data_IF_505612961570
#
_entry.id   IF_505612961570
#
_cell.length_a   1.000
_cell.length_b   1.000
_cell.length_c   1.000
_cell.angle_alpha   90.00
_cell.angle_beta   90.00
_cell.angle_gamma   90.00
#
_symmetry.space_group_name_H-M   'P 1'
#
loop_
_entity.id
_entity.type
_entity.pdbx_description
1 polymer ?
#
# COMPACT_ATOMS: atom_id res chain seq x y z
N UNK A 1 28.22 12.34 34.00
CA UNK A 1 26.99 13.29 33.92
C UNK A 1 25.90 12.09 34.71
N UNK A 2 25.30 12.27 35.72
CA UNK A 2 24.85 11.18 36.26
C UNK A 2 23.54 10.34 35.57
N UNK A 3 23.78 9.26 35.90
CA UNK A 3 22.32 8.58 35.28
C UNK A 3 21.19 8.78 36.04
N UNK A 4 19.79 9.27 35.64
CA UNK A 4 18.94 9.22 36.25
C UNK A 4 18.01 8.25 36.10
N UNK A 5 17.46 7.54 37.43
CA UNK A 5 16.73 6.52 37.81
C UNK A 5 14.70 6.70 37.82
N UNK A 6 13.94 6.33 37.03
CA UNK A 6 12.73 6.09 37.04
C UNK A 6 12.28 4.66 36.96
N UNK A 7 11.02 4.36 37.51
CA UNK A 7 10.01 3.35 37.81
C UNK A 7 9.23 2.98 37.16
N UNK A 8 9.15 1.63 36.26
CA UNK A 8 8.00 1.47 34.88
C UNK A 8 6.73 1.40 35.44
N UNK A 9 5.76 2.28 34.94
CA UNK A 9 4.39 2.55 35.80
C UNK A 9 3.75 0.65 35.83
N UNK A 10 4.04 -0.13 34.98
CA UNK A 10 3.97 -1.21 34.30
C UNK A 10 4.38 -2.54 35.02
N UNK A 11 5.28 -2.69 35.10
CA UNK A 11 5.85 -3.44 35.49
C UNK A 11 6.51 -3.41 37.00
N UNK A 12 6.99 -2.09 37.27
CA UNK A 12 7.84 -1.62 38.32
C UNK A 12 9.23 -1.27 38.70
N UNK A 13 9.78 -2.28 37.25
CA UNK A 13 11.49 -2.19 36.98
C UNK A 13 11.94 -1.15 36.84
N UNK A 14 13.35 -0.58 37.79
CA UNK A 14 13.85 0.45 37.24
C UNK A 14 14.90 0.49 36.35
N UNK A 15 14.31 1.71 35.87
CA UNK A 15 15.43 2.27 34.41
C UNK A 15 16.09 3.09 34.26
N UNK A 16 16.96 3.43 33.93
CA UNK A 16 18.20 4.05 33.70
C UNK A 16 18.10 4.94 32.32
N UNK A 17 18.20 6.65 32.90
CA UNK A 17 17.74 7.17 31.67
C UNK A 17 18.96 8.70 31.69
N UNK A 18 19.05 9.16 30.40
CA UNK A 18 19.80 10.31 30.54
C UNK A 18 19.39 11.31 31.09
N UNK A 19 19.60 12.59 31.27
CA UNK A 19 19.40 14.14 31.17
C UNK A 19 18.73 14.45 30.17
N UNK A 20 17.73 14.97 29.79
CA UNK A 20 17.11 15.08 27.96
C UNK A 20 16.31 14.01 27.59
N UNK A 21 16.12 13.04 28.03
CA UNK A 21 15.38 11.85 27.84
C UNK A 21 13.80 12.19 28.18
N UNK A 22 12.77 11.87 27.04
CA UNK A 22 11.61 12.46 27.54
C UNK A 22 10.92 11.29 27.21
N UNK A 23 11.30 10.45 26.89
CA UNK A 23 10.16 8.78 27.17
C UNK A 23 11.67 8.03 27.39
N UNK A 24 11.25 6.92 27.89
CA UNK A 24 12.23 5.86 28.09
C UNK A 24 11.29 4.46 27.46
N UNK A 25 11.44 3.86 26.77
CA UNK A 25 10.78 1.99 26.79
C UNK A 25 11.46 1.33 27.40
N UNK A 26 10.51 0.74 28.42
CA UNK A 26 10.96 0.08 29.42
C UNK A 26 11.78 -1.09 28.68
N UNK A 27 13.12 -1.39 28.88
CA UNK A 27 13.35 -3.06 27.96
C UNK A 27 13.31 -4.16 29.16
N UNK A 28 12.39 -4.25 30.21
CA UNK A 28 11.74 -5.18 30.47
C UNK A 28 10.37 -5.58 30.36
N UNK A 29 9.51 -4.70 30.11
CA UNK A 29 7.93 -4.74 29.40
C UNK A 29 7.73 -4.15 28.33
N UNK A 30 8.60 -3.42 27.82
CA UNK A 30 8.37 -2.57 26.44
C UNK A 30 7.04 -1.09 26.72
N UNK A 31 7.02 -1.23 27.84
CA UNK A 31 5.56 0.09 28.12
C UNK A 31 6.98 1.68 27.93
N UNK A 32 5.95 2.34 27.22
CA UNK A 32 6.65 3.77 26.83
C UNK A 32 6.44 4.55 28.68
N UNK A 33 7.25 4.24 29.29
CA UNK A 33 7.60 5.51 30.52
C UNK A 33 8.07 6.56 29.88
N UNK A 34 6.74 7.77 30.48
CA UNK A 34 7.39 8.87 30.58
C UNK A 34 7.59 9.47 31.50
N UNK A 35 9.03 9.88 31.12
CA UNK A 35 9.74 11.10 32.15
C UNK A 35 9.14 12.01 32.26
N UNK A 36 8.66 12.28 33.55
CA UNK A 36 8.32 13.79 34.12
C UNK A 36 9.61 14.88 33.84
N UNK A 37 9.28 15.25 32.64
CA UNK A 37 10.35 16.11 32.10
C UNK A 37 10.19 17.59 33.08
N UNK A 38 11.18 17.70 33.85
CA UNK A 38 11.32 19.49 33.96
C UNK A 38 11.26 19.86 32.81
N UNK A 39 9.94 20.58 32.81
CA UNK A 39 9.88 22.09 31.69
C UNK A 39 10.85 21.72 30.29
N UNK A 40 9.79 21.46 29.46
CA UNK A 40 10.74 21.47 27.63
C UNK A 40 10.21 22.97 27.96
N UNK A 41 11.41 23.54 27.69
CA UNK A 41 11.12 25.00 27.66
C UNK A 41 10.27 25.99 26.29
N UNK A 42 9.52 26.72 27.05
CA UNK A 42 7.85 26.34 26.04
C UNK A 42 8.55 28.09 25.34
N UNK A 43 9.93 28.28 25.26
CA UNK A 43 10.40 29.25 24.55
C UNK A 43 10.81 28.46 23.20
N UNK A 44 11.17 27.12 23.56
CA UNK A 44 11.27 27.02 22.23
C UNK A 44 10.02 26.46 21.08
N UNK A 45 9.19 26.41 21.56
CA UNK A 45 7.38 26.08 20.67
C UNK A 45 6.98 27.23 20.60
N UNK A 46 7.06 28.17 20.80
CA UNK A 46 6.11 29.72 21.04
C UNK A 46 5.20 29.72 20.03
N UNK A 47 5.17 29.56 18.74
CA UNK A 47 4.59 29.94 17.64
C UNK A 47 3.39 28.73 16.92
N UNK A 48 3.59 27.28 17.91
CA UNK A 48 2.48 26.31 17.75
C UNK A 48 1.04 26.66 17.48
N UNK A 49 0.29 26.81 16.66
CA UNK A 49 -0.97 27.23 16.62
C UNK A 49 -2.01 26.16 16.84
N UNK A 50 -1.74 24.72 16.42
CA UNK A 50 -2.49 23.29 16.73
C UNK A 50 -2.10 22.34 17.03
N UNK A 51 -2.51 21.25 17.50
CA UNK A 51 -2.33 20.28 17.92
C UNK A 51 -3.50 18.90 17.45
N UNK A 52 -3.04 17.69 17.10
CA UNK A 52 -3.79 16.44 17.82
C UNK A 52 -3.21 15.69 18.48
N UNK A 53 -3.97 15.43 19.83
CA UNK A 53 -3.78 15.02 21.04
C UNK A 53 -3.22 13.91 20.27
N UNK A 54 -2.16 12.74 20.68
CA UNK A 54 -2.03 11.22 20.54
C UNK A 54 -2.77 10.26 21.37
N UNK A 55 -3.34 9.30 20.42
CA UNK A 55 -4.68 8.35 20.87
C UNK A 55 -4.26 7.38 21.44
N UNK A 56 -3.12 6.90 20.57
CA UNK A 56 -2.76 5.24 21.00
C UNK A 56 -1.71 5.31 21.76
N UNK A 57 -1.46 3.90 22.32
CA UNK A 57 -0.71 3.83 23.34
C UNK A 57 0.36 2.40 22.42
N UNK A 58 1.36 1.95 23.35
CA UNK A 58 2.45 1.09 23.42
C UNK A 58 1.94 -0.17 22.30
N UNK A 59 0.91 -0.69 23.23
CA UNK A 59 0.59 -2.07 22.71
C UNK A 59 -0.41 -1.75 21.28
N UNK A 60 -0.94 -0.76 21.16
CA UNK A 60 -1.44 -0.46 19.98
C UNK A 60 -0.51 -0.25 18.47
N UNK A 61 0.48 0.41 18.69
CA UNK A 61 1.81 0.50 18.08
C UNK A 61 1.86 -0.66 17.52
N UNK A 62 2.72 -2.18 19.07
CA UNK A 62 2.78 -3.40 18.26
C UNK A 62 2.09 -4.55 17.89
N UNK A 63 0.54 -4.15 17.67
CA UNK A 63 -0.52 -4.45 16.88
C UNK A 63 -0.23 -4.07 15.49
N UNK A 64 -0.49 -2.52 15.88
CA UNK A 64 -0.40 -2.20 14.02
C UNK A 64 0.68 -2.38 13.47
N UNK A 65 1.62 -3.09 13.73
CA UNK A 65 3.60 -3.04 13.38
C UNK A 65 3.10 -4.83 12.77
N UNK A 66 2.91 -5.69 14.01
CA UNK A 66 2.56 -7.18 14.01
C UNK A 66 1.29 -7.12 11.92
N UNK A 67 -0.06 -6.35 12.35
CA UNK A 67 -0.82 -6.07 11.33
C UNK A 67 -0.51 -6.06 10.30
N UNK A 68 1.04 -5.04 9.89
CA UNK A 68 1.69 -4.59 8.94
C UNK A 68 2.43 -5.66 8.28
N UNK A 69 2.94 -6.90 9.21
CA UNK A 69 4.03 -7.67 8.73
C UNK A 69 3.11 -8.88 8.06
N UNK A 70 1.95 -8.83 7.82
CA UNK A 70 0.83 -9.70 7.50
C UNK A 70 0.79 -9.17 5.97
N UNK A 71 0.74 -7.82 5.97
CA UNK A 71 0.83 -7.48 4.42
C UNK A 71 1.68 -7.61 3.17
N UNK A 72 1.35 -7.55 1.98
CA UNK A 72 2.12 -7.87 0.97
C UNK A 72 2.16 -9.23 0.05
N UNK A 73 2.24 -9.14 -0.92
CA UNK A 73 2.05 -10.53 -1.99
C UNK A 73 2.84 -11.69 -1.65
N UNK A 74 4.16 -11.72 -1.36
CA UNK A 74 4.88 -12.38 -1.29
C UNK A 74 5.85 -12.34 -0.25
N UNK A 75 5.44 -11.89 0.97
CA UNK A 75 6.02 -11.88 2.45
C UNK A 75 6.17 -13.09 2.52
N UNK A 76 7.35 -13.42 3.07
CA UNK A 76 7.31 -14.86 4.42
C UNK A 76 6.23 -15.06 4.77
N UNK A 77 6.23 -16.64 4.63
CA UNK A 77 4.53 -16.55 6.06
C UNK A 77 4.92 -17.05 7.40
N UNK A 78 6.53 -17.09 7.82
CA UNK A 78 7.15 -17.32 9.03
C UNK A 78 7.47 -15.74 9.80
N UNK A 79 7.07 -14.62 8.67
CA UNK A 79 7.28 -13.29 9.28
C UNK A 79 7.04 -12.52 10.52
N UNK A 80 5.67 -13.15 10.65
CA UNK A 80 4.75 -12.38 12.40
C UNK A 80 5.52 -13.08 13.20
N UNK A 81 5.95 -14.66 12.96
CA UNK A 81 6.55 -15.83 14.16
C UNK A 81 8.40 -14.83 14.37
N UNK A 82 8.85 -15.10 13.19
CA UNK A 82 10.32 -14.52 13.59
C UNK A 82 11.10 -13.16 13.53
N UNK A 83 9.98 -12.13 13.11
CA UNK A 83 10.40 -10.67 12.92
C UNK A 83 10.23 -10.49 14.39
N UNK A 84 11.43 -9.54 15.09
CA UNK A 84 11.33 -8.81 16.29
C UNK A 84 11.54 -7.48 16.29
N UNK A 85 9.88 -7.32 17.32
CA UNK A 85 10.00 -5.53 17.32
C UNK A 85 11.22 -5.39 18.23
N UNK A 86 12.52 -4.28 17.39
CA UNK A 86 13.93 -3.81 18.39
C UNK A 86 13.62 -2.21 19.21
N UNK A 87 12.69 -1.11 18.28
CA UNK A 87 12.40 -0.38 19.01
C UNK A 87 11.13 0.56 18.54
N UNK A 88 10.53 0.79 19.57
CA UNK A 88 9.45 1.45 19.38
C UNK A 88 9.32 3.25 20.32
N UNK A 89 8.87 4.05 19.71
CA UNK A 89 8.35 5.36 20.25
C UNK A 89 7.01 5.84 19.56
N UNK A 90 6.50 6.59 20.37
CA UNK A 90 6.04 8.14 20.01
C UNK A 90 6.02 9.53 19.80
N UNK A 91 5.99 9.72 18.98
CA UNK A 91 6.47 11.67 18.70
C UNK A 91 5.39 12.40 18.15
N UNK A 92 5.82 13.25 18.28
CA UNK A 92 5.29 14.86 17.63
C UNK A 92 6.14 14.81 16.15
N UNK A 93 5.47 15.61 15.36
CA UNK A 93 6.26 15.84 13.63
C UNK A 93 5.77 16.86 13.21
N UNK A 94 6.16 17.85 13.27
CA UNK A 94 5.56 19.32 13.02
C UNK A 94 4.82 19.22 11.33
N UNK A 95 3.73 20.49 11.11
CA UNK A 95 3.27 20.58 10.05
C UNK A 95 2.70 21.52 9.61
N UNK A 96 2.58 22.49 8.03
CA UNK A 96 1.95 23.30 8.70
C UNK A 96 0.33 22.65 7.53
N UNK A 97 -0.40 24.03 8.08
CA UNK A 97 -1.89 23.44 7.27
C UNK A 97 -2.13 24.69 6.35
N UNK A 98 -2.35 24.23 5.03
CA UNK A 98 -2.16 25.87 4.11
C UNK A 98 -3.67 25.51 3.87
N UNK A 99 -4.28 26.84 4.18
CA UNK A 99 -6.27 26.79 4.00
C UNK A 99 -6.16 27.74 3.07
N UNK A 100 -6.96 28.06 1.63
CA UNK A 100 -6.99 28.71 0.84
C UNK A 100 -8.00 28.77 0.12
N UNK A 101 -8.06 29.02 -1.27
CA UNK A 101 -8.85 29.14 -2.59
C UNK A 101 -7.82 28.94 -3.72
N UNK A 102 -8.33 28.49 -4.91
CA UNK A 102 -7.94 28.39 -5.74
C UNK A 102 -8.80 29.08 -7.21
N UNK A 103 -8.12 29.72 -7.64
CA UNK A 103 -8.88 30.21 -9.16
C UNK A 103 -7.99 29.80 -10.63
N UNK A 104 -8.69 29.07 -11.41
CA UNK A 104 -8.11 28.70 -12.73
C UNK A 104 -8.90 29.13 -13.81
N UNK A 105 -8.69 29.03 -14.98
CA UNK A 105 -9.14 29.31 -16.03
C UNK A 105 -8.81 27.84 -17.02
N UNK A 106 -9.60 27.49 -17.94
CA UNK A 106 -9.26 26.49 -18.52
C UNK A 106 -9.89 26.44 -19.87
N UNK A 107 -9.03 25.93 -21.28
CA UNK A 107 -9.65 25.33 -22.11
C UNK A 107 -9.80 23.92 -22.26
N UNK A 108 -10.37 23.51 -23.49
CA UNK A 108 -10.91 22.24 -24.28
C UNK A 108 -11.50 22.05 -25.28
N UNK A 109 -11.40 20.83 -25.90
CA UNK A 109 -11.83 20.53 -27.23
C UNK A 109 -12.57 19.09 -26.80
N UNK A 110 -14.61 19.76 -27.13
CA UNK A 110 -15.37 18.81 -26.46
C UNK A 110 -16.00 17.86 -28.11
N UNK A 111 -15.77 16.75 -27.99
CA UNK A 111 -15.75 15.69 -28.92
C UNK A 111 -17.18 15.25 -28.99
N UNK A 112 -18.36 15.04 -30.15
CA UNK A 112 -19.60 15.03 -30.14
C UNK A 112 -19.68 13.99 -31.09
N UNK A 113 -20.12 12.81 -31.13
CA UNK A 113 -19.75 11.62 -32.13
C UNK A 113 -21.37 11.20 -32.86
N UNK A 114 -21.40 11.70 -34.10
CA UNK A 114 -22.03 11.48 -34.77
C UNK A 114 -22.32 10.13 -35.66
N UNK A 115 -23.39 9.34 -36.33
CA UNK A 115 -23.05 8.52 -37.13
C UNK A 115 -23.43 9.25 -38.46
N UNK A 116 -22.48 8.68 -39.34
CA UNK A 116 -22.46 8.99 -40.78
C UNK A 116 -22.47 7.88 -41.80
N UNK A 117 -23.45 8.25 -42.88
CA UNK A 117 -23.57 7.17 -43.60
C UNK A 117 -25.05 6.29 -43.19
N UNK A 118 -25.13 5.55 -44.24
CA UNK A 118 -26.25 4.50 -43.71
C UNK A 118 -25.70 2.81 -43.69
N UNK A 119 -26.48 1.91 -43.66
CA UNK A 119 -25.85 0.29 -43.73
C UNK A 119 -24.46 -0.03 -43.02
N UNK A 120 -24.42 -0.95 -44.09
CA UNK A 120 -22.43 -1.26 -43.68
C UNK A 120 -21.48 -0.43 -43.88
N UNK A 121 -21.85 0.80 -44.75
CA UNK A 121 -20.78 1.71 -44.51
C UNK A 121 -20.98 3.05 -43.55
N UNK A 122 -21.90 2.84 -42.13
CA UNK A 122 -21.86 3.68 -41.81
C UNK A 122 -20.56 3.86 -40.84
N UNK A 123 -20.07 5.43 -40.50
CA UNK A 123 -18.67 5.46 -39.94
C UNK A 123 -19.37 6.16 -38.51
N UNK A 124 -18.64 6.44 -37.09
CA UNK A 124 -18.72 7.49 -36.36
C UNK A 124 -17.68 8.51 -36.94
N UNK A 125 -18.24 10.16 -37.17
CA UNK A 125 -17.47 10.98 -37.17
C UNK A 125 -17.39 11.69 -35.49
N UNK A 126 -16.38 12.33 -35.07
CA UNK A 126 -16.44 13.21 -34.11
C UNK A 126 -16.22 14.71 -34.47
N UNK A 127 -17.23 15.85 -34.03
CA UNK A 127 -17.28 17.07 -33.84
C UNK A 127 -16.96 17.45 -33.01
N UNK A 128 -15.48 18.09 -32.87
CA UNK A 128 -14.86 18.93 -32.12
C UNK A 128 -15.47 20.38 -31.74
N UNK A 129 -15.93 20.58 -30.97
CA UNK A 129 -16.26 22.11 -30.30
C UNK A 129 -15.11 22.63 -28.95
N UNK A 130 -14.19 23.70 -29.20
CA UNK A 130 -13.88 24.78 -28.24
C UNK A 130 -14.81 24.82 -27.08
N UNK A 131 -13.81 24.33 -26.03
CA UNK A 131 -14.80 25.13 -24.69
C UNK A 131 -14.22 25.95 -23.73
N UNK A 132 -14.33 26.90 -22.63
CA UNK A 132 -13.54 27.39 -22.02
C UNK A 132 -14.44 27.59 -20.96
N UNK A 133 -13.52 28.04 -19.28
CA UNK A 133 -14.83 28.26 -18.28
C UNK A 133 -13.95 28.68 -17.07
N UNK A 134 -14.31 28.67 -16.80
CA UNK A 134 -13.35 29.11 -15.25
C UNK A 134 -13.74 28.20 -14.06
N UNK A 135 -12.86 27.86 -12.87
CA UNK A 135 -13.31 27.07 -11.70
C UNK A 135 -12.40 27.93 -10.57
N UNK A 136 -13.28 27.65 -9.74
CA UNK A 136 -12.42 27.93 -8.38
C UNK A 136 -13.12 27.08 -7.07
N UNK A 137 -12.57 27.23 -6.25
CA UNK A 137 -12.56 26.03 -4.95
C UNK A 137 -11.82 26.21 -3.31
N UNK A 138 -12.25 26.15 -2.55
CA UNK A 138 -11.35 26.08 -1.67
C UNK A 138 -10.73 24.93 -1.48
N UNK A 139 -9.36 24.83 -0.95
CA UNK A 139 -8.46 23.66 -0.38
C UNK A 139 -8.10 23.94 1.17
N UNK A 140 -7.80 22.85 1.81
CA UNK A 140 -7.32 23.08 3.21
C UNK A 140 -6.00 21.44 3.29
N UNK A 141 -5.36 21.56 2.99
CA UNK A 141 -4.31 20.55 3.20
C UNK A 141 -2.96 21.02 4.39
N UNK A 142 -2.40 19.67 4.34
CA UNK A 142 -1.77 19.52 5.44
C UNK A 142 0.46 19.57 4.57
N UNK A 143 0.83 19.80 4.89
CA UNK A 143 2.16 19.81 4.34
C UNK A 143 2.92 19.37 5.70
N UNK A 144 4.12 18.58 5.34
CA UNK A 144 5.42 18.16 6.27
C UNK A 144 6.55 19.65 6.33
N UNK A 145 6.69 19.36 7.91
CA UNK A 145 7.57 20.66 7.98
C UNK A 145 8.80 20.30 8.58
N UNK A 146 9.20 19.04 8.82
CA UNK A 146 9.96 18.60 9.08
C UNK A 146 11.40 17.97 8.08
N UNK A 147 12.30 17.24 8.95
CA UNK A 147 13.32 16.34 8.04
C UNK A 147 13.50 14.62 8.05
N UNK A 148 12.77 14.41 9.52
CA UNK A 148 13.31 13.05 10.15
C UNK A 148 12.56 12.24 9.86
N UNK A 149 11.06 12.28 9.37
CA UNK A 149 10.35 11.41 8.07
C UNK A 149 10.05 10.89 6.85
N UNK A 150 10.22 9.93 6.67
CA UNK A 150 10.24 9.44 5.13
C UNK A 150 8.86 10.35 4.56
N UNK A 151 8.77 10.47 3.28
CA UNK A 151 8.05 10.73 2.20
C UNK A 151 6.44 9.69 2.86
N UNK A 152 6.66 8.84 2.48
CA UNK A 152 5.25 7.62 2.94
C UNK A 152 4.70 7.89 4.20
N UNK A 153 5.79 8.35 5.42
CA UNK A 153 4.95 8.66 6.54
C UNK A 153 4.11 9.92 6.49
N UNK A 154 5.31 10.95 5.84
CA UNK A 154 4.55 12.91 5.99
C UNK A 154 2.96 12.52 4.67
N UNK A 155 2.70 11.47 3.97
CA UNK A 155 1.65 11.26 3.05
C UNK A 155 0.30 10.52 3.78
N UNK A 156 1.03 9.73 4.30
CA UNK A 156 -0.02 9.13 5.61
C UNK A 156 -0.56 9.86 6.53
N UNK A 157 0.25 10.97 7.11
CA UNK A 157 -0.15 12.25 8.07
C UNK A 157 -1.17 13.49 7.61
N UNK A 158 -0.51 13.58 6.29
CA UNK A 158 -1.12 14.13 5.44
C UNK A 158 -2.65 14.32 5.03
N UNK A 159 -2.89 13.03 5.29
CA UNK A 159 -4.54 12.88 4.99
C UNK A 159 -5.16 12.95 6.21
N UNK A 160 -4.76 13.07 7.40
CA UNK A 160 -5.24 13.33 8.72
C UNK A 160 -6.56 13.87 9.09
N UNK A 161 -7.59 13.35 9.70
CA UNK A 161 -8.94 14.14 10.01
C UNK A 161 -8.76 15.35 10.95
N UNK A 162 -9.21 16.39 10.02
CA UNK A 162 -8.85 17.97 10.86
C UNK A 162 -9.68 17.95 11.58
N UNK A 163 -11.10 17.38 12.04
CA UNK A 163 -11.93 17.71 12.82
C UNK A 163 -11.61 17.36 14.18
N UNK A 164 -10.15 16.97 14.74
CA UNK A 164 -9.54 16.28 15.85
C UNK A 164 -8.75 17.50 15.76
N UNK A 165 -8.20 18.52 15.16
CA UNK A 165 -7.18 19.58 15.74
C UNK A 165 -8.17 20.25 17.28
N UNK A 166 -6.96 20.32 17.72
CA UNK A 166 -7.36 21.41 19.07
C UNK A 166 -6.26 23.02 18.98
N UNK A 167 -6.82 23.85 19.57
CA UNK A 167 -5.55 24.48 19.77
C UNK A 167 -4.35 23.81 20.56
N UNK A 168 -3.16 24.49 20.26
CA UNK A 168 -2.04 24.29 20.85
C UNK A 168 -1.59 23.98 22.48
N UNK A 169 -1.97 22.98 23.38
CA UNK A 169 -1.44 23.19 24.59
C UNK A 169 -0.06 22.24 24.81
N UNK A 170 0.95 22.45 25.60
CA UNK A 170 2.21 21.53 25.81
C UNK A 170 2.33 20.85 26.54
N UNK A 171 0.81 20.62 27.16
CA UNK A 171 0.50 19.38 28.23
C UNK A 171 0.10 18.27 27.08
N UNK A 172 0.03 18.50 25.86
CA UNK A 172 -0.27 17.17 24.78
C UNK A 172 0.82 16.88 24.73
N UNK A 173 2.15 17.31 24.66
CA UNK A 173 3.80 16.48 24.18
C UNK A 173 4.46 16.34 25.35
N UNK A 174 3.90 16.44 26.71
CA UNK A 174 4.51 16.51 27.88
C UNK A 174 5.24 14.70 27.84
N UNK A 175 6.47 14.48 27.86
CA UNK A 175 7.00 12.79 27.58
C UNK A 175 7.03 12.44 26.26
N UNK A 176 6.69 13.36 25.21
CA UNK A 176 7.08 12.41 24.30
C UNK A 176 7.72 13.05 23.59
N UNK A 177 8.64 13.10 22.68
CA UNK A 177 9.85 13.73 21.58
C UNK A 177 9.02 14.36 20.68
N UNK A 178 9.73 15.72 20.13
CA UNK A 178 8.95 15.81 18.89
C UNK A 178 10.42 16.50 18.16
N UNK A 179 10.06 16.77 16.50
CA UNK A 179 10.75 16.92 15.74
C UNK A 179 10.65 18.90 15.74
N UNK A 180 11.47 19.01 14.67
CA UNK A 180 11.63 20.76 14.73
C UNK A 180 11.36 21.51 13.64
N UNK A 181 10.60 22.15 13.14
CA UNK A 181 10.06 22.37 12.14
C UNK A 181 11.76 22.54 11.52
N UNK A 182 11.85 21.96 10.50
CA UNK A 182 13.52 22.29 9.12
C UNK A 182 12.92 22.87 8.26
N UNK A 183 11.88 22.97 7.66
CA UNK A 183 11.18 23.34 6.57
C UNK A 183 10.44 24.80 6.30
N UNK A 184 10.93 25.44 5.62
CA UNK A 184 9.92 26.67 5.48
C UNK A 184 8.66 26.39 4.85
N UNK A 185 7.85 27.39 5.04
CA UNK A 185 5.93 27.30 4.40
C UNK A 185 6.25 27.01 3.13
N UNK A 186 6.93 28.11 2.38
CA UNK A 186 6.96 27.49 0.76
C UNK A 186 7.70 26.53 0.81
N UNK A 187 9.13 25.90 1.33
CA UNK A 187 9.30 24.78 0.57
C UNK A 187 8.62 23.51 0.93
N UNK A 188 8.03 23.37 2.34
CA UNK A 188 7.11 22.70 2.81
C UNK A 188 5.84 22.91 1.85
N UNK A 189 5.18 23.42 1.43
CA UNK A 189 4.58 23.90 0.40
C UNK A 189 4.74 23.36 -0.97
N UNK A 190 5.70 23.62 -1.30
CA UNK A 190 6.35 23.26 -3.09
C UNK A 190 6.45 21.81 -2.95
N UNK A 191 7.09 20.95 -1.41
CA UNK A 191 7.48 19.42 -1.72
C UNK A 191 5.97 18.58 -1.05
N UNK A 192 5.21 19.39 -0.44
CA UNK A 192 4.15 18.40 -0.20
C UNK A 192 2.82 18.86 -0.62
N UNK A 193 2.11 20.08 -1.22
CA UNK A 193 1.32 20.17 -1.50
C UNK A 193 0.89 20.63 -2.61
N UNK A 194 1.88 21.46 -3.54
CA UNK A 194 1.55 22.31 -4.68
C UNK A 194 0.90 21.18 -5.34
N UNK A 195 1.42 19.89 -5.68
CA UNK A 195 0.73 18.90 -6.40
C UNK A 195 -0.53 18.43 -6.58
N UNK A 196 -0.77 18.42 -5.16
CA UNK A 196 -2.24 17.96 -4.38
C UNK A 196 -3.19 19.40 -4.78
N UNK A 197 -2.93 20.25 -4.75
CA UNK A 197 -3.61 22.06 -4.88
C UNK A 197 -3.86 21.79 -7.14
N UNK A 198 -2.65 21.40 -7.76
CA UNK A 198 -2.99 20.97 -8.46
C UNK A 198 -4.01 19.79 -9.26
N UNK A 199 -4.17 18.93 -8.26
CA UNK A 199 -4.48 17.61 -8.72
C UNK A 199 -5.86 18.14 -8.60
N UNK A 200 -6.31 18.84 -7.24
CA UNK A 200 -7.36 19.38 -7.17
C UNK A 200 -8.19 20.33 -7.96
N UNK A 201 -7.33 21.07 -8.49
CA UNK A 201 -7.39 22.21 -9.78
C UNK A 201 -7.87 21.17 -10.50
N UNK A 202 -7.22 20.28 -11.27
CA UNK A 202 -7.71 19.15 -12.38
C UNK A 202 -8.50 18.31 -12.24
N UNK A 203 -9.07 17.72 -11.02
CA UNK A 203 -10.27 17.11 -11.03
C UNK A 203 -11.19 18.47 -11.14
N UNK A 204 -11.46 19.55 -10.92
CA UNK A 204 -12.42 20.83 -10.86
C UNK A 204 -12.84 20.89 -12.26
N UNK A 205 -11.39 21.34 -13.11
CA UNK A 205 -11.48 21.54 -14.26
C UNK A 205 -12.55 20.70 -15.39
N UNK A 206 -11.81 19.45 -15.24
CA UNK A 206 -12.26 18.15 -15.88
C UNK A 206 -14.14 17.55 -15.04
N UNK A 207 -14.37 18.01 -14.38
CA UNK A 207 -15.76 17.80 -14.38
C UNK A 207 -16.63 18.87 -14.76
N UNK A 208 -16.12 19.82 -15.34
CA UNK A 208 -16.63 20.78 -16.33
C UNK A 208 -16.90 19.81 -17.89
N UNK A 209 -16.74 18.61 -18.53
CA UNK A 209 -16.41 17.90 -19.01
C UNK A 209 -17.65 17.32 -19.71
N UNK A 210 -17.73 17.31 -21.15
CA UNK A 210 -18.91 17.56 -22.08
C UNK A 210 -18.77 16.41 -23.22
N UNK A 211 -19.73 15.73 -23.83
CA UNK A 211 -19.72 15.35 -25.13
C UNK A 211 -19.24 14.00 -24.59
N UNK A 212 -18.96 12.96 -26.34
CA UNK A 212 -18.53 11.29 -25.74
C UNK A 212 -17.05 11.39 -25.81
N UNK A 213 -15.98 12.80 -25.97
CA UNK A 213 -14.94 12.71 -26.33
C UNK A 213 -14.45 13.89 -25.69
N UNK A 214 -13.21 14.08 -25.21
CA UNK A 214 -12.36 15.36 -24.76
C UNK A 214 -11.25 15.44 -24.75
N UNK A 215 -10.21 15.97 -25.40
CA UNK A 215 -8.61 16.27 -25.88
C UNK A 215 -8.47 17.90 -25.69
N UNK A 216 -7.42 18.10 -25.66
CA UNK A 216 -6.63 19.75 -25.63
C UNK A 216 -7.02 20.48 -24.28
N UNK A 217 -6.68 19.67 -23.51
CA UNK A 217 -7.09 20.51 -21.91
C UNK A 217 -5.90 21.09 -21.30
N UNK A 218 -5.71 22.47 -21.21
CA UNK A 218 -4.99 23.28 -20.98
C UNK A 218 -5.82 24.51 -19.60
N UNK A 219 -5.09 24.50 -18.79
CA UNK A 219 -5.15 25.34 -17.62
C UNK A 219 -4.73 26.13 -16.83
N UNK A 220 -4.60 27.27 -16.60
CA UNK A 220 -3.58 27.88 -15.54
C UNK A 220 -4.40 28.79 -14.61
N UNK A 221 -3.68 29.17 -13.49
CA UNK A 221 -4.21 29.53 -12.01
C UNK A 221 -3.56 29.98 -11.48
N UNK A 222 -4.05 30.45 -10.37
CA UNK A 222 -3.78 31.44 -9.06
C UNK A 222 -4.06 30.69 -7.72
N UNK A 223 -3.26 30.95 -7.12
CA UNK A 223 -4.25 30.20 -5.40
C UNK A 223 -3.24 31.02 -4.58
N UNK A 224 -4.34 31.39 -3.10
CA UNK A 224 -4.13 32.10 -2.05
C UNK A 224 -4.53 31.30 -0.92
N UNK A 225 -3.33 31.36 0.64
CA UNK A 225 -3.85 30.45 1.25
C UNK A 225 -3.10 31.28 2.76
N UNK A 226 -3.39 30.92 3.83
CA UNK A 226 -3.17 31.17 5.03
C UNK A 226 -2.10 29.89 5.98
N UNK A 227 -1.56 30.16 6.09
CA UNK A 227 -0.78 28.74 6.98
C UNK A 227 -0.60 29.28 8.03
N UNK A 228 -0.83 27.92 8.69
CA UNK A 228 -1.10 27.70 10.18
C UNK A 228 -0.30 26.58 10.63
N UNK A 229 0.75 26.78 11.78
CA UNK A 229 1.62 25.71 12.69
C UNK A 229 0.70 24.73 13.15
N UNK A 230 1.12 23.32 13.30
CA UNK A 230 0.62 22.35 14.14
C UNK A 230 1.77 21.03 14.68
N UNK A 231 1.52 20.64 15.64
CA UNK A 231 2.09 19.07 15.70
C UNK A 231 0.65 17.94 15.49
N UNK A 232 1.35 16.74 14.41
CA UNK A 232 0.55 15.49 14.30
C UNK A 232 1.26 14.50 14.96
N UNK A 233 0.67 13.21 16.31
CA UNK A 233 0.98 12.21 16.43
C UNK A 233 1.26 11.29 15.90
N UNK A 234 2.35 10.16 15.94
CA UNK A 234 3.30 9.07 15.18
C UNK A 234 3.68 8.01 15.86
N UNK A 235 3.74 7.08 15.26
CA UNK A 235 4.41 5.83 15.99
C UNK A 235 5.68 5.81 15.19
N UNK A 236 6.52 5.17 15.46
CA UNK A 236 7.73 4.37 14.63
C UNK A 236 7.96 2.74 15.33
N UNK A 237 7.73 2.08 14.70
CA UNK A 237 7.89 0.89 14.85
C UNK A 237 9.04 -0.11 14.35
N UNK A 238 10.33 -0.07 14.48
CA UNK A 238 11.81 -1.03 14.50
C UNK A 238 11.68 -2.62 14.32
N UNK A 239 11.42 -3.66 13.22
CA UNK A 239 11.21 -4.87 13.57
C UNK A 239 12.32 -5.31 12.43
N UNK A 240 13.40 -6.15 13.28
CA UNK A 240 14.24 -7.24 12.40
C UNK A 240 13.63 -8.44 11.94
N UNK A 241 14.25 -9.00 10.62
CA UNK A 241 13.67 -10.08 10.47
C UNK A 241 15.16 -10.24 9.21
N UNK A 242 15.58 -12.07 10.05
CA UNK A 242 16.42 -12.47 9.27
C UNK A 242 17.73 -11.26 9.16
N UNK A 243 18.37 -10.26 9.86
CA UNK A 243 19.23 -9.32 10.49
C UNK A 243 19.10 -8.22 9.48
N UNK A 244 18.01 -8.16 9.38
CA UNK A 244 17.81 -6.88 8.28
C UNK A 244 16.82 -6.14 9.09
N UNK A 245 17.07 -4.78 9.29
CA UNK A 245 15.88 -3.64 10.32
C UNK A 245 14.70 -2.97 9.03
N UNK A 246 13.64 -2.87 9.78
CA UNK A 246 12.43 -2.53 8.54
C UNK A 246 11.55 -1.49 9.62
N UNK A 247 11.25 -0.47 8.71
CA UNK A 247 10.50 0.58 9.53
C UNK A 247 9.12 0.83 9.14
N UNK A 248 8.55 0.67 10.22
CA UNK A 248 6.92 0.89 10.00
C UNK A 248 6.56 2.10 11.11
N UNK A 249 6.14 3.01 10.08
CA UNK A 249 4.98 4.37 10.71
C UNK A 249 3.51 4.11 10.96
N UNK A 250 3.15 4.15 12.11
CA UNK A 250 1.86 4.34 12.50
C UNK A 250 0.82 5.73 13.39
N UNK A 251 -0.24 5.62 12.76
CA UNK A 251 -0.88 7.19 12.70
C UNK A 251 -1.00 6.75 14.41
N UNK A 252 -0.55 8.18 15.06
CA UNK A 252 -0.76 8.39 16.50
C UNK A 252 -2.44 8.19 17.03
N UNK A 253 -2.91 8.35 15.76
CA UNK A 253 -4.84 8.90 16.33
C UNK A 253 -5.39 7.64 15.72
N UNK A 254 -5.00 6.39 14.65
CA UNK A 254 -5.80 5.68 14.42
C UNK A 254 -4.66 4.49 13.91
N UNK A 255 -4.50 3.35 15.10
CA UNK A 255 -3.63 2.10 15.02
C UNK A 255 -3.60 1.35 13.33
N UNK A 256 -5.02 1.60 12.35
CA UNK A 256 -5.64 1.28 11.74
C UNK A 256 -4.69 1.91 10.42
N UNK A 257 -4.11 3.15 10.07
CA UNK A 257 -3.42 4.00 9.55
C UNK A 257 -1.64 3.56 10.09
N UNK A 258 -1.43 2.68 8.48
CA UNK A 258 0.45 2.54 8.96
C UNK A 258 0.61 2.45 7.19
N UNK A 259 1.98 2.93 7.68
CA UNK A 259 3.00 2.30 6.23
C UNK A 259 4.19 2.43 6.32
N UNK A 260 5.04 1.91 5.74
CA UNK A 260 6.77 1.80 6.21
C UNK A 260 7.39 0.86 5.28
N UNK A 261 8.53 0.25 5.48
CA UNK A 261 9.50 -0.26 4.51
C UNK A 261 8.94 -1.39 3.76
N UNK A 262 9.02 -1.46 2.65
CA UNK A 262 9.08 -2.50 1.66
C UNK A 262 8.70 -4.13 2.56
N UNK A 263 8.27 -4.46 2.89
CA UNK A 263 8.46 -6.04 3.04
C UNK A 263 8.66 -7.03 2.47
N UNK A 264 9.87 -7.45 3.15
CA UNK A 264 10.80 -8.82 2.75
C UNK A 264 9.92 -9.65 2.13
N UNK A 265 10.94 -10.32 0.76
CA UNK A 265 10.14 -11.15 -0.55
C UNK A 265 10.54 -12.49 0.09
N UNK A 266 9.76 -13.34 -0.30
CA UNK A 266 10.16 -15.16 -0.45
C UNK A 266 10.44 -14.83 -2.04
N UNK A 267 11.65 -15.08 -2.59
CA UNK A 267 11.77 -15.48 -3.35
C UNK A 267 11.80 -16.45 -4.42
N UNK A 268 11.27 -17.60 -3.20
CA UNK A 268 10.86 -19.00 -3.71
C UNK A 268 9.62 -18.88 -3.69
N UNK A 269 8.45 -18.28 -3.22
CA UNK A 269 7.24 -17.93 -3.58
C UNK A 269 7.01 -17.27 -4.86
N UNK A 270 7.71 -15.92 -5.05
CA UNK A 270 7.64 -15.02 -6.29
C UNK A 270 8.29 -15.99 -7.42
N UNK A 271 9.28 -17.02 -7.26
CA UNK A 271 9.24 -17.64 -8.65
C UNK A 271 8.54 -18.78 -8.66
N UNK A 272 8.11 -19.30 -7.84
CA UNK A 272 7.06 -20.39 -7.95
C UNK A 272 5.75 -19.53 -8.43
N UNK A 273 5.16 -18.34 -8.39
CA UNK A 273 4.04 -17.79 -8.83
C UNK A 273 4.02 -17.95 -10.58
N UNK A 274 5.50 -17.27 -10.80
CA UNK A 274 5.48 -17.48 -12.01
C UNK A 274 5.40 -19.16 -13.18
N UNK A 275 5.83 -20.23 -12.45
CA UNK A 275 5.79 -21.19 -13.16
C UNK A 275 4.45 -21.46 -13.48
N UNK A 276 3.53 -20.46 -12.77
CA UNK A 276 2.03 -20.86 -13.77
C UNK A 276 1.81 -19.74 -15.09
N UNK A 277 2.49 -19.23 -15.59
CA UNK A 277 2.61 -18.89 -16.52
C UNK A 277 3.15 -19.87 -18.19
N UNK A 278 3.72 -20.97 -17.13
CA UNK A 278 4.69 -21.86 -18.32
C UNK A 278 3.48 -22.67 -19.07
N UNK A 279 2.29 -22.77 -18.79
CA UNK A 279 1.73 -23.08 -19.87
C UNK A 279 1.18 -22.43 -20.57
N UNK A 280 0.95 -21.05 -19.98
CA UNK A 280 0.36 -19.71 -21.21
C UNK A 280 1.84 -19.48 -22.30
N UNK A 281 2.90 -19.74 -22.17
CA UNK A 281 4.04 -19.35 -22.46
C UNK A 281 4.41 -20.50 -23.69
N UNK A 282 4.06 -21.74 -23.29
CA UNK A 282 4.06 -22.60 -24.34
C UNK A 282 3.09 -22.64 -25.46
N UNK A 283 1.90 -22.41 -24.78
CA UNK A 283 0.68 -22.25 -26.07
C UNK A 283 1.00 -20.97 -27.19
N UNK A 284 1.08 -20.12 -26.21
CA UNK A 284 1.44 -18.76 -27.11
C UNK A 284 2.52 -18.98 -28.01
N UNK A 285 3.74 -19.76 -27.98
CA UNK A 285 4.82 -20.07 -28.96
C UNK A 285 4.53 -20.98 -29.73
N UNK A 286 3.97 -21.92 -29.26
CA UNK A 286 2.77 -23.37 -30.88
C UNK A 286 1.98 -22.39 -31.30
N UNK A 287 0.92 -21.15 -30.88
CA UNK A 287 -0.09 -20.92 -31.35
C UNK A 287 0.59 -20.14 -32.55
N UNK A 288 1.46 -18.97 -32.60
CA UNK A 288 2.18 -18.42 -33.17
C UNK A 288 3.46 -19.32 -34.14
N UNK A 289 3.72 -19.73 -33.61
CA UNK A 289 4.40 -21.69 -34.87
C UNK A 289 3.58 -22.23 -35.87
N UNK A 290 2.36 -22.20 -35.19
CA UNK A 290 0.94 -22.74 -35.90
C UNK A 290 0.30 -21.70 -37.28
N UNK A 291 0.39 -20.45 -36.76
CA UNK A 291 -0.32 -19.31 -37.49
C UNK A 291 1.07 -19.09 -38.50
N UNK A 292 2.43 -19.43 -38.10
CA UNK A 292 3.57 -18.79 -39.58
C UNK A 292 3.27 -20.54 -40.50
N UNK A 293 2.48 -21.21 -39.91
CA UNK A 293 2.69 -22.92 -41.00
C UNK A 293 1.99 -23.06 -41.38
N UNK A 294 0.03 -22.12 -41.71
CA UNK A 294 -0.79 -22.62 -42.30
C UNK A 294 -1.49 -21.17 -42.65
N UNK A 295 -2.47 -21.34 -43.74
CA UNK A 295 -3.55 -19.48 -43.70
C UNK A 295 -4.00 -19.26 -42.50
N UNK A 296 -3.38 -18.04 -42.07
CA UNK A 296 -4.24 -17.45 -41.48
C UNK A 296 -5.91 -17.59 -41.22
N UNK A 297 -6.52 -18.02 -42.30
CA UNK A 297 -7.93 -18.42 -42.27
C UNK A 297 -8.37 -19.38 -41.65
N UNK A 298 -6.95 -20.18 -40.74
CA UNK A 298 -7.95 -21.80 -40.33
C UNK A 298 -7.39 -21.46 -39.00
N UNK A 299 -6.90 -19.94 -38.71
CA UNK A 299 -6.58 -19.62 -36.88
C UNK A 299 -7.75 -19.89 -36.25
N UNK A 300 -7.96 -21.11 -35.57
CA UNK A 300 -9.34 -21.60 -35.35
C UNK A 300 -9.92 -21.10 -33.82
N UNK A 301 -10.66 -20.36 -33.26
CA UNK A 301 -11.35 -19.94 -32.11
C UNK A 301 -11.19 -20.49 -30.69
N UNK A 302 -10.32 -21.47 -30.62
CA UNK A 302 -9.67 -22.35 -30.02
C UNK A 302 -8.43 -22.04 -29.29
N UNK A 303 -7.77 -21.58 -30.14
CA UNK A 303 -6.40 -21.06 -29.96
C UNK A 303 -6.07 -19.68 -28.48
N UNK A 304 -7.73 -19.10 -29.36
CA UNK A 304 -8.02 -17.47 -28.40
C UNK A 304 -8.19 -18.50 -27.14
N UNK A 305 -9.40 -19.28 -26.87
CA UNK A 305 -9.48 -19.92 -25.55
C UNK A 305 -8.90 -20.47 -25.19
N UNK A 306 -7.61 -21.30 -25.31
CA UNK A 306 -6.50 -21.81 -24.88
C UNK A 306 -5.92 -20.70 -24.21
N UNK A 307 -4.96 -19.66 -25.23
CA UNK A 307 -4.33 -18.64 -24.30
C UNK A 307 -5.06 -18.06 -23.42
N UNK A 308 -6.52 -18.03 -23.49
CA UNK A 308 -7.54 -17.52 -22.37
C UNK A 308 -7.45 -17.83 -21.11
N UNK A 309 -7.29 -19.29 -21.27
CA UNK A 309 -7.72 -20.29 -20.40
C UNK A 309 -6.38 -20.61 -19.49
N UNK A 310 -5.17 -20.36 -20.54
CA UNK A 310 -3.88 -20.65 -19.81
C UNK A 310 -3.23 -19.27 -18.76
N UNK A 311 -3.88 -18.02 -19.18
CA UNK A 311 -3.67 -17.28 -18.57
C UNK A 311 -4.55 -17.14 -17.48
N UNK A 312 -5.90 -17.07 -17.70
CA UNK A 312 -6.66 -17.30 -16.56
C UNK A 312 -6.29 -17.98 -15.13
N UNK A 313 -5.74 -19.50 -15.53
CA UNK A 313 -5.40 -20.34 -14.50
C UNK A 313 -4.04 -19.49 -14.05
N UNK A 314 -2.99 -19.08 -14.59
CA UNK A 314 -1.94 -18.21 -14.22
C UNK A 314 -2.25 -17.39 -12.95
N UNK A 315 -3.25 -16.63 -13.36
CA UNK A 315 -3.92 -15.05 -12.69
C UNK A 315 -4.68 -15.56 -11.21
N UNK A 316 -5.01 -16.73 -11.77
CA UNK A 316 -5.81 -17.69 -10.63
C UNK A 316 -5.15 -18.15 -9.45
N UNK A 317 -3.99 -18.86 -9.82
CA UNK A 317 -3.08 -19.24 -9.23
C UNK A 317 -1.97 -18.20 -7.86
N UNK A 318 -1.65 -17.18 -8.98
CA UNK A 318 -1.10 -16.11 -8.18
C UNK A 318 -2.02 -15.18 -6.98
N UNK A 319 -2.93 -15.34 -7.41
CA UNK A 319 -4.14 -14.86 -6.65
C UNK A 319 -4.42 -15.62 -5.19
N UNK A 320 -4.60 -17.19 -5.11
CA UNK A 320 -5.24 -18.11 -4.55
C UNK A 320 -3.29 -18.30 -3.83
N UNK A 321 -2.48 -18.54 -4.08
CA UNK A 321 -1.19 -18.26 -3.55
C UNK A 321 -0.85 -17.33 -2.39
N UNK A 322 -1.15 -16.06 -3.10
CA UNK A 322 -1.24 -14.10 -2.27
C UNK A 322 -2.09 -14.82 -1.53
N UNK A 323 -3.44 -14.84 -1.19
CA UNK A 323 -4.86 -15.10 -0.82
C UNK A 323 -4.42 -16.28 0.49
N UNK A 324 -3.79 -17.14 -0.13
CA UNK A 324 -3.20 -17.90 1.07
C UNK A 324 -2.22 -17.50 2.15
N UNK A 325 -1.44 -17.16 1.42
CA UNK A 325 -0.51 -16.59 2.41
C UNK A 325 -0.69 -15.59 3.06
N UNK A 326 -1.56 -14.42 2.93
CA UNK A 326 -1.82 -13.70 4.08
C UNK A 326 -3.05 -14.17 4.72
N UNK A 327 -3.89 -15.21 4.67
CA UNK A 327 -4.64 -16.15 5.88
C UNK A 327 -3.85 -16.31 6.58
N UNK A 328 -2.71 -17.03 6.47
CA UNK A 328 -1.66 -18.31 7.21
C UNK A 328 -1.30 -16.86 8.26
N UNK A 329 -0.37 -15.75 7.68
CA UNK A 329 -0.16 -14.71 8.49
C UNK A 329 -0.97 -14.34 9.48
N UNK A 330 -2.20 -13.77 9.09
CA UNK A 330 -3.78 -13.33 9.53
C UNK A 330 -4.26 -14.35 10.48
N UNK A 331 -3.66 -15.63 10.44
CA UNK A 331 -4.36 -16.99 11.24
C UNK A 331 -3.24 -17.13 12.49
N UNK A 332 -2.34 -17.03 12.35
CA UNK A 332 -1.33 -16.67 13.44
C UNK A 332 -0.96 -14.90 14.29
N UNK A 333 -1.04 -14.52 13.46
CA UNK A 333 -1.80 -13.09 14.21
C UNK A 333 -2.48 -13.01 15.26
N UNK A 334 -3.77 -13.71 14.71
CA UNK A 334 -5.03 -13.90 15.73
C UNK A 334 -5.03 -14.51 16.86
N UNK A 335 -3.51 -16.28 16.89
CA UNK A 335 -3.08 -16.67 17.83
C UNK A 335 -2.36 -16.09 19.10
N UNK A 336 -1.47 -14.95 18.36
CA UNK A 336 -0.39 -14.39 18.96
C UNK A 336 -1.37 -13.63 20.42
N UNK A 337 -2.59 -12.67 19.51
CA UNK A 337 -3.48 -12.02 20.07
C UNK A 337 -4.53 -13.14 21.14
N UNK A 338 -5.09 -14.07 20.70
CA UNK A 338 -5.76 -14.52 21.83
C UNK A 338 -5.05 -15.15 22.89
N UNK A 339 -3.78 -15.82 22.77
CA UNK A 339 -3.05 -16.55 24.03
C UNK A 339 -2.85 -15.05 25.32
N UNK A 340 -3.18 -14.31 25.11
CA UNK A 340 -3.35 -13.15 26.04
C UNK A 340 -1.65 -12.69 26.94
N UNK A 341 -0.88 -12.66 25.79
CA UNK A 341 0.83 -13.06 25.60
C UNK A 341 0.86 -11.56 25.12
N UNK A 342 1.55 -10.71 26.45
CA UNK A 342 2.14 -9.44 26.04
C UNK A 342 3.03 -9.94 24.62
N UNK A 343 2.74 -9.37 23.53
CA UNK A 343 2.76 -9.63 22.17
C UNK A 343 4.63 -8.94 22.06
N UNK A 344 4.45 -7.81 22.68
CA UNK A 344 5.87 -6.67 23.26
C UNK A 344 6.71 -7.28 23.19
N UNK A 345 6.50 -9.01 24.09
CA UNK A 345 7.84 -9.15 24.61
C UNK A 345 7.89 -10.68 24.63
N UNK A 346 6.94 -11.76 23.82
CA UNK A 346 6.68 -12.77 23.57
C UNK A 346 7.83 -13.55 22.95
N UNK A 347 9.04 -14.34 23.04
CA UNK A 347 10.00 -14.71 23.18
C UNK A 347 9.67 -15.86 21.73
N UNK A 348 10.73 -15.93 20.70
CA UNK A 348 10.13 -16.67 20.18
C UNK A 348 9.68 -18.24 19.86
N UNK A 349 10.09 -18.82 21.11
CA UNK A 349 9.60 -20.38 21.57
C UNK A 349 8.48 -20.31 21.99
N UNK A 350 7.78 -19.04 22.75
CA UNK A 350 6.52 -18.77 23.08
C UNK A 350 6.03 -18.81 21.93
N UNK A 351 6.10 -18.30 20.78
CA UNK A 351 5.20 -17.77 19.68
C UNK A 351 5.03 -19.01 18.84
N UNK A 352 6.37 -19.70 18.63
CA UNK A 352 6.44 -21.19 18.41
C UNK A 352 5.10 -21.92 18.73
N UNK A 353 4.94 -21.87 20.30
CA UNK A 353 4.26 -23.07 20.57
C UNK A 353 3.02 -22.61 20.72
N UNK A 354 2.83 -21.56 20.46
CA UNK A 354 1.40 -20.96 20.24
C UNK A 354 0.81 -21.17 18.93
N UNK A 355 2.11 -21.29 17.42
CA UNK A 355 1.64 -21.64 16.63
C UNK A 355 1.68 -23.55 16.32
N UNK A 356 2.24 -24.24 17.63
CA UNK A 356 1.88 -26.02 17.43
C UNK A 356 0.26 -26.04 17.61
N UNK A 357 -0.58 -24.91 18.74
CA UNK A 357 -1.67 -25.31 19.24
C UNK A 357 -2.65 -25.30 18.74
N UNK A 358 -2.63 -24.52 16.80
CA UNK A 358 -3.51 -24.30 16.40
C UNK A 358 -4.01 -25.04 14.80
N UNK A 359 -5.20 -25.19 14.59
CA UNK A 359 -5.24 -25.42 12.99
C UNK A 359 -4.99 -24.45 12.40
N UNK A 360 -4.00 -24.58 11.62
CA UNK A 360 -3.61 -23.18 10.39
C UNK A 360 -4.91 -23.72 8.93
N UNK A 361 -4.63 -22.72 8.27
CA UNK A 361 -5.88 -22.68 7.48
C UNK A 361 -4.72 -24.12 6.07
N UNK A 362 -6.11 -25.08 5.75
CA UNK A 362 -5.31 -25.93 4.62
C UNK A 362 -5.12 -25.31 3.63
N UNK A 363 -3.77 -25.79 2.86
CA UNK A 363 -2.91 -25.13 2.23
C UNK A 363 -3.83 -25.43 0.47
N UNK A 364 -4.66 -24.47 -0.08
CA UNK A 364 -5.17 -24.66 -1.77
C UNK A 364 -4.47 -25.82 -2.27
N UNK A 365 -4.97 -26.60 -3.07
CA UNK A 365 -4.41 -27.50 -4.04
C UNK A 365 -3.24 -26.65 -5.44
N UNK A 366 -4.43 -25.48 -5.47
CA UNK A 366 -3.69 -24.94 -6.61
C UNK A 366 -2.54 -24.46 -6.56
N UNK A 367 -2.21 -23.91 -4.68
CA UNK A 367 -1.11 -23.18 -3.84
C UNK A 367 -0.20 -24.37 -3.44
N UNK A 368 0.04 -25.61 -3.40
CA UNK A 368 0.83 -26.26 -3.32
C UNK A 368 1.30 -26.26 -4.60
N UNK A 369 2.79 -26.10 -4.52
CA UNK A 369 3.93 -26.31 -5.44
C UNK A 369 4.38 -27.61 -5.90
N UNK A 370 4.07 -28.45 -4.94
CA UNK A 370 4.35 -30.43 -4.78
C UNK A 370 3.43 -30.56 -5.81
N UNK A 371 2.32 -30.20 -6.23
CA UNK A 371 1.36 -30.55 -7.18
C UNK A 371 1.68 -29.58 -8.58
N UNK A 372 2.59 -29.18 -8.70
CA UNK A 372 3.05 -28.34 -10.11
C UNK A 372 3.70 -29.19 -11.36
N UNK A 373 4.24 -30.63 -11.01
CA UNK A 373 4.76 -31.55 -11.77
C UNK A 373 3.70 -32.28 -12.21
N UNK A 374 2.15 -32.29 -12.05
CA UNK A 374 1.55 -32.75 -12.64
C UNK A 374 0.12 -31.84 -13.34
N UNK A 375 0.07 -30.82 -12.71
CA UNK A 375 -0.85 -29.71 -13.37
C UNK A 375 -0.25 -29.16 -14.22
N UNK A 376 1.28 -28.47 -14.39
CA UNK A 376 1.95 -27.89 -15.24
C UNK A 376 1.40 -28.41 -16.46
N UNK A 377 2.17 -29.25 -16.61
CA UNK A 377 2.22 -30.64 -17.89
C UNK A 377 1.07 -30.93 -18.57
N UNK A 378 0.01 -31.28 -17.51
CA UNK A 378 -1.85 -31.64 -17.90
C UNK A 378 -2.38 -29.97 -18.81
N UNK A 379 -1.99 -29.25 -18.03
CA UNK A 379 -1.93 -27.82 -18.71
C UNK A 379 -1.44 -27.02 -19.55
N UNK A 380 -0.49 -27.66 -20.00
CA UNK A 380 0.53 -27.51 -21.20
C UNK A 380 -0.10 -28.39 -22.63
N UNK A 381 0.28 -29.67 -22.13
CA UNK A 381 -1.02 -30.59 -23.30
C UNK A 381 -2.09 -30.25 -23.35
N UNK A 382 -2.87 -29.91 -22.37
CA UNK A 382 -4.43 -29.31 -22.75
C UNK A 382 -4.50 -28.27 -24.18
N UNK A 383 -3.75 -27.34 -23.67
CA UNK A 383 -3.44 -25.70 -24.62
C UNK A 383 -2.81 -26.23 -25.92
N UNK A 384 -2.13 -27.17 -25.96
CA UNK A 384 -1.59 -27.23 -27.51
C UNK A 384 -2.74 -28.48 -28.13
N UNK A 385 -3.32 -29.29 -27.14
CA UNK A 385 -3.91 -30.01 -28.09
C UNK A 385 -5.55 -29.21 -28.48
N UNK A 386 -6.09 -27.90 -27.82
CA UNK A 386 -7.02 -27.32 -28.47
C UNK A 386 -6.49 -26.40 -29.67
N UNK A 387 -4.85 -26.40 -29.76
CA UNK A 387 -4.26 -25.56 -30.74
C UNK A 387 -4.46 -26.79 -32.36
N UNK A 388 -4.28 -27.85 -32.03
CA UNK A 388 -4.57 -28.41 -33.17
C UNK A 388 -5.61 -28.69 -33.53
N UNK A 389 -6.87 -29.08 -33.08
CA UNK A 389 -8.30 -28.93 -32.98
C UNK A 389 -8.16 -30.03 -33.07
N UNK A 390 -10.11 -31.04 -33.62
CA UNK A 390 -10.39 -32.01 -33.81
C UNK A 390 -10.15 -32.14 -35.43
N UNK A 391 -9.81 -31.54 -35.97
CA UNK A 391 -9.83 -31.45 -37.36
C UNK A 391 -8.29 -31.82 -38.17
N UNK A 392 -7.88 -32.33 -36.96
CA UNK A 392 -6.31 -33.56 -37.58
C UNK A 392 -6.92 -34.70 -38.01
N UNK A 393 -8.40 -35.01 -37.43
CA UNK A 393 -8.61 -36.80 -38.27
C UNK A 393 -9.80 -36.60 -39.35
N UNK A 394 -9.05 -35.96 -40.30
CA UNK A 394 -9.86 -35.85 -41.72
C UNK A 394 -8.59 -37.12 -42.47
N UNK A 395 -9.31 -38.07 -42.59
CA UNK A 395 -9.56 -39.03 -43.76
C UNK A 395 -8.47 -39.22 -45.04
N UNK A 396 -7.51 -40.54 -44.54
CA UNK A 396 -6.89 -41.45 -45.39
C UNK A 396 -8.22 -42.18 -45.73
N UNK A 397 -9.48 -41.80 -46.34
CA UNK A 397 -10.55 -42.83 -47.11
C UNK A 397 -9.79 -42.75 -48.36
N UNK A 398 -9.43 -43.41 -48.86
CA UNK A 398 -9.40 -44.13 -50.15
C UNK A 398 -10.68 -44.68 -50.39
N UNK A 399 -11.41 -44.14 -51.46
CA UNK A 399 -12.65 -44.58 -51.87
C UNK A 399 -12.44 -45.60 -52.94
N UNK A 400 -12.92 -46.88 -53.36
CA UNK A 400 -12.61 -47.14 -54.44
C UNK A 400 -13.36 -46.96 -56.08
N UNK A 401 -12.34 -46.67 -56.53
CA UNK A 401 -13.07 -46.75 -58.38
C UNK A 401 -13.79 -47.36 -58.73
N UNK A 402 -14.55 -47.44 -59.36
CA UNK A 402 -15.74 -48.03 -60.06
C UNK A 402 -15.50 -47.49 -61.54
N UNK A 403 -15.51 -48.35 -62.19
CA UNK A 403 -15.64 -48.48 -63.63
C UNK A 403 -16.15 -47.64 -64.18
#
# INVERSE_FOLDING_TARGET
>A
MADLKIRCDKCGSELTYKPGTETLVCAYCGNTVRIPTQVVNPEDITDTDLIIPLQIQGDALTNATRVYMTQGQFTPDDLVQKATITKQWLKYVPFYLYHGEFHANWTASFGYNRREGSGSNSRTVTDWRPASGTVSGPFSLLGYAGNEVDRNCADLLADQDRSKLVPYDAKFMTGFPNDKFALSEREAYQTYVEDRVAALVASEVKANAQGDEQKDWHWSGSQSYETKTLYLPVGLSVFEYEGKEYKVWVDGVDPTRFTGDPLPVDDKKQKSSYYGWIPFGLTLVFSIAYLFGKDAAHASGWMGAALLLTALYALIRKFVMSSYSKKLRKAFLTQVQAADIDTSHATQEQLAEISKSYKLPEKPFIANTANDKFILPILSIAGLACIVGPGAVETTGSGPAVT
#
